data_IF_115232601470
#
_entry.id   IF_115232601470
#
_cell.length_a   1.000
_cell.length_b   1.000
_cell.length_c   1.000
_cell.angle_alpha   90.00
_cell.angle_beta   90.00
_cell.angle_gamma   90.00
#
_symmetry.space_group_name_H-M   'P 1'
#
loop_
_entity.id
_entity.type
_entity.pdbx_description
1 polymer ?
#
# COMPACT_ATOMS: atom_id res chain seq x y z
N UNK A 1 -54.55 5.98 69.77
CA UNK A 1 -53.65 5.00 69.20
C UNK A 1 -53.05 5.71 68.15
N UNK A 2 -51.59 5.66 68.39
CA UNK A 2 -50.95 6.47 67.08
C UNK A 2 -49.63 5.21 66.48
N UNK A 3 -50.59 5.23 64.98
CA UNK A 3 -49.66 4.05 64.41
C UNK A 3 -47.92 4.91 63.63
N UNK A 4 -46.99 4.54 64.26
CA UNK A 4 -45.71 4.73 63.64
C UNK A 4 -45.42 3.71 62.79
N UNK A 5 -45.16 5.03 61.38
CA UNK A 5 -44.49 4.43 59.91
C UNK A 5 -43.28 3.97 59.96
N UNK A 6 -42.70 2.48 59.86
CA UNK A 6 -41.39 2.85 59.36
C UNK A 6 -41.31 2.69 58.71
N UNK A 7 -40.18 3.65 58.35
CA UNK A 7 -39.58 4.35 57.04
C UNK A 7 -38.02 2.98 56.25
N UNK A 8 -38.21 2.62 55.17
CA UNK A 8 -37.80 1.95 54.60
C UNK A 8 -36.14 2.56 54.55
N UNK A 9 -35.21 1.35 55.07
CA UNK A 9 -33.45 1.27 55.11
C UNK A 9 -33.06 1.58 53.72
N UNK A 10 -32.76 2.73 53.02
CA UNK A 10 -31.85 2.60 51.79
C UNK A 10 -30.47 1.33 52.28
N UNK A 11 -30.33 0.66 50.87
CA UNK A 11 -29.66 0.00 50.59
C UNK A 11 -28.29 0.71 49.78
N UNK A 12 -27.00 0.35 50.05
CA UNK A 12 -26.12 1.41 49.15
C UNK A 12 -26.01 0.80 47.93
N UNK A 13 -26.55 1.39 46.78
CA UNK A 13 -26.13 1.03 45.19
C UNK A 13 -24.87 0.48 45.16
N UNK A 14 -24.58 -0.15 44.58
CA UNK A 14 -22.90 -1.22 44.24
C UNK A 14 -23.03 -0.21 42.98
N UNK A 15 -21.80 0.20 43.10
CA UNK A 15 -21.31 0.80 41.76
C UNK A 15 -20.94 -0.06 40.53
N UNK A 16 -21.35 0.04 39.66
CA UNK A 16 -20.60 -0.62 38.59
C UNK A 16 -18.90 -0.94 38.86
N UNK A 17 -18.54 -2.21 38.94
CA UNK A 17 -17.30 -2.38 38.63
C UNK A 17 -16.46 -1.74 37.66
N UNK A 18 -15.69 -1.00 37.36
CA UNK A 18 -15.23 -0.50 36.13
C UNK A 18 -14.06 -1.54 35.38
N UNK A 19 -14.62 -2.85 35.13
CA UNK A 19 -13.77 -3.50 34.14
C UNK A 19 -12.49 -2.90 33.54
N UNK A 20 -11.32 -3.08 34.15
CA UNK A 20 -10.08 -2.05 33.98
C UNK A 20 -9.86 -2.92 32.36
N UNK A 21 -10.07 -1.87 31.49
CA UNK A 21 -9.51 -2.34 30.25
C UNK A 21 -8.33 -2.48 29.77
N UNK A 22 -8.50 -3.72 29.00
CA UNK A 22 -7.07 -4.87 29.47
C UNK A 22 -5.83 -3.13 28.71
N UNK A 23 -4.95 -3.44 29.61
CA UNK A 23 -3.77 -2.50 29.23
C UNK A 23 -3.28 -2.08 27.48
N UNK A 24 -3.80 -0.93 27.25
CA UNK A 24 -3.14 -0.91 25.59
C UNK A 24 -1.78 -1.45 25.62
N UNK A 25 -1.45 -1.87 24.97
CA UNK A 25 0.22 -2.56 24.62
C UNK A 25 1.10 -1.02 24.30
N UNK A 26 2.21 -0.96 23.94
CA UNK A 26 3.41 -0.02 23.82
C UNK A 26 2.44 0.89 22.18
N UNK A 27 2.51 2.26 22.60
CA UNK A 27 1.82 2.80 21.96
C UNK A 27 2.72 2.58 20.67
N UNK A 28 2.03 2.13 19.46
CA UNK A 28 2.29 2.08 18.18
C UNK A 28 2.90 3.34 17.39
N UNK A 29 4.32 3.88 17.32
CA UNK A 29 4.11 4.88 16.81
C UNK A 29 3.74 5.35 15.15
N UNK A 30 3.18 6.23 15.29
CA UNK A 30 1.71 6.45 14.04
C UNK A 30 2.80 7.62 13.76
N UNK A 31 3.88 8.38 13.95
CA UNK A 31 4.72 9.17 12.68
C UNK A 31 4.84 8.76 11.38
N UNK A 32 4.68 9.17 10.90
CA UNK A 32 4.89 9.11 9.08
C UNK A 32 6.68 8.99 8.85
N UNK A 33 6.92 7.77 8.11
CA UNK A 33 7.99 7.51 7.85
C UNK A 33 8.82 9.44 7.74
N UNK A 34 8.53 10.11 6.97
CA UNK A 34 8.47 11.46 6.21
C UNK A 34 8.95 12.29 7.25
N UNK A 35 8.01 12.54 7.83
CA UNK A 35 8.11 12.80 9.00
C UNK A 35 9.32 12.57 10.32
N UNK A 36 9.65 10.96 10.44
CA UNK A 36 10.77 10.71 11.01
C UNK A 36 11.97 11.30 10.29
N UNK A 37 12.27 10.98 8.99
CA UNK A 37 12.92 11.51 8.43
C UNK A 37 13.53 13.04 8.19
N UNK A 38 12.83 13.47 8.52
CA UNK A 38 12.59 15.62 8.63
C UNK A 38 13.05 15.85 10.20
N UNK A 39 12.88 14.33 10.89
CA UNK A 39 13.29 14.57 12.10
C UNK A 39 14.89 14.33 12.19
N UNK A 40 15.13 13.04 11.78
CA UNK A 40 16.88 13.29 11.48
C UNK A 40 17.69 14.11 11.04
N UNK A 41 17.30 14.62 9.87
CA UNK A 41 18.10 15.66 9.02
C UNK A 41 17.59 16.88 9.64
N UNK A 42 17.30 17.54 10.35
CA UNK A 42 16.72 18.15 11.52
C UNK A 42 18.19 19.13 11.72
N UNK A 43 18.53 20.65 11.43
CA UNK A 43 19.48 21.28 11.65
C UNK A 43 20.30 20.92 11.09
N UNK A 44 20.63 20.35 9.74
CA UNK A 44 21.84 19.40 8.74
C UNK A 44 21.48 20.28 7.68
N UNK A 45 22.32 21.48 7.25
CA UNK A 45 22.82 21.48 5.44
C UNK A 45 22.79 20.72 5.19
N UNK A 46 22.70 20.63 3.71
CA UNK A 46 22.86 19.63 2.53
C UNK A 46 24.32 19.55 2.22
N UNK A 47 25.37 19.07 1.96
CA UNK A 47 26.49 19.71 1.54
C UNK A 47 26.91 19.96 0.10
N UNK A 48 25.38 19.57 -1.02
CA UNK A 48 25.46 20.14 -1.88
C UNK A 48 23.69 20.00 -2.60
N UNK A 49 23.49 20.91 -3.82
CA UNK A 49 22.45 21.30 -3.97
C UNK A 49 21.71 19.69 -3.17
N UNK A 50 20.17 19.97 -2.72
CA UNK A 50 19.26 18.82 -2.50
C UNK A 50 18.93 18.29 -3.52
N UNK A 51 18.73 16.48 -3.96
CA UNK A 51 18.11 16.34 -4.63
C UNK A 51 17.33 15.20 -3.64
N UNK A 52 16.00 14.94 -3.13
CA UNK A 52 15.43 14.75 -2.67
C UNK A 52 14.18 12.91 -3.64
N UNK A 53 15.45 11.92 -3.11
CA UNK A 53 15.02 10.40 -3.36
C UNK A 53 14.38 9.73 -2.26
N UNK A 54 13.39 10.41 -1.11
CA UNK A 54 12.84 9.87 -0.22
C UNK A 54 11.77 9.89 -0.76
N UNK A 55 10.46 10.46 -1.28
CA UNK A 55 9.99 10.63 -1.70
C UNK A 55 9.09 9.69 -2.99
N UNK A 56 8.32 8.84 -2.91
CA UNK A 56 8.14 8.02 -4.21
C UNK A 56 6.89 9.16 -4.94
N UNK A 57 7.05 9.91 -5.28
CA UNK A 57 5.99 10.50 -5.87
C UNK A 57 6.88 10.77 -7.69
N UNK A 58 5.66 10.31 -8.74
CA UNK A 58 5.89 10.36 -9.83
C UNK A 58 6.42 11.33 -10.72
N UNK A 59 7.45 11.96 -11.25
CA UNK A 59 7.86 13.25 -11.90
C UNK A 59 7.91 13.44 -13.14
N UNK A 60 8.02 12.05 -13.68
CA UNK A 60 6.94 12.27 -15.42
C UNK A 60 5.75 13.13 -15.33
N UNK A 61 6.13 13.45 -17.04
CA UNK A 61 4.89 14.13 -17.55
C UNK A 61 3.63 13.91 -17.29
N UNK A 62 2.71 14.38 -16.75
CA UNK A 62 1.12 14.30 -17.21
C UNK A 62 0.40 13.92 -18.46
N UNK A 63 0.11 12.70 -19.41
CA UNK A 63 -0.64 12.38 -19.95
C UNK A 63 -1.35 13.33 -20.51
N UNK A 64 -1.25 13.94 -22.38
CA UNK A 64 -2.01 14.61 -23.20
C UNK A 64 -2.87 14.93 -23.09
N UNK A 65 -3.72 13.37 -22.98
CA UNK A 65 -5.30 13.47 -22.94
C UNK A 65 -6.27 14.26 -21.90
N UNK A 66 -5.08 14.78 -20.77
CA UNK A 66 -5.71 14.61 -19.39
C UNK A 66 -6.74 16.12 -19.63
N UNK A 67 -5.58 17.34 -19.99
CA UNK A 67 -6.55 18.78 -19.94
C UNK A 67 -7.72 18.75 -21.02
N UNK A 68 -7.64 18.05 -22.33
CA UNK A 68 -8.88 17.87 -22.77
C UNK A 68 -9.60 16.97 -22.60
N UNK A 69 -9.99 16.01 -21.88
CA UNK A 69 -10.82 15.09 -21.35
C UNK A 69 -11.15 15.64 -19.84
N UNK A 70 -10.63 16.71 -19.08
CA UNK A 70 -10.99 17.65 -18.21
C UNK A 70 -11.74 19.14 -18.56
N UNK A 71 -10.87 19.65 -19.49
CA UNK A 71 -12.17 20.63 -20.53
C UNK A 71 -13.49 19.93 -20.82
N UNK A 72 -13.49 19.06 -21.29
CA UNK A 72 -14.88 18.26 -22.13
C UNK A 72 -15.94 18.03 -20.82
N UNK A 73 -15.87 17.87 -19.83
CA UNK A 73 -16.48 17.63 -18.76
C UNK A 73 -16.60 18.25 -17.53
N UNK A 74 -15.84 19.53 -17.60
CA UNK A 74 -15.81 20.76 -16.12
C UNK A 74 -17.05 21.00 -15.92
N UNK A 75 -18.24 20.98 -16.60
CA UNK A 75 -19.90 21.19 -16.07
C UNK A 75 -20.07 19.83 -14.76
N UNK A 76 -19.07 18.67 -14.67
CA UNK A 76 -19.68 17.60 -14.18
C UNK A 76 -19.17 17.80 -12.88
N UNK A 77 -18.80 18.75 -12.72
CA UNK A 77 -18.58 19.59 -10.78
C UNK A 77 -19.45 19.75 -10.55
N UNK A 78 -20.41 19.98 -11.43
CA UNK A 78 -22.08 20.92 -10.41
C UNK A 78 -23.01 19.62 -9.81
N UNK A 79 -22.53 18.66 -10.68
CA UNK A 79 -23.35 17.38 -9.52
C UNK A 79 -22.37 16.36 -8.89
N UNK A 80 -23.17 15.93 -7.72
CA UNK A 80 -22.64 14.74 -6.67
C UNK A 80 -22.39 13.29 -7.51
N UNK A 81 -21.40 12.88 -7.37
CA UNK A 81 -21.23 11.65 -7.68
C UNK A 81 -21.24 10.63 -7.39
N UNK A 82 -21.89 9.36 -8.01
CA UNK A 82 -21.85 8.21 -7.33
C UNK A 82 -21.18 7.58 -6.39
N UNK A 83 -21.42 7.08 -5.30
CA UNK A 83 -20.55 6.28 -4.59
C UNK A 83 -19.52 5.08 -4.81
N UNK A 84 -20.41 4.53 -5.86
CA UNK A 84 -19.45 3.31 -6.23
C UNK A 84 -18.81 3.70 -7.83
N UNK A 85 -19.11 4.73 -8.23
CA UNK A 85 -18.23 5.28 -9.71
C UNK A 85 -19.52 5.38 -10.78
N UNK A 86 -19.28 6.16 -11.95
CA UNK A 86 -20.32 6.33 -12.72
C UNK A 86 -19.82 5.21 -13.38
N UNK A 87 -21.13 4.57 -14.62
CA UNK A 87 -20.83 3.23 -14.82
C UNK A 87 -19.45 3.49 -15.61
N UNK A 88 -19.70 4.16 -16.83
CA UNK A 88 -18.48 3.91 -17.96
C UNK A 88 -17.59 3.83 -17.23
N UNK A 89 -16.71 4.20 -15.65
CA UNK A 89 -15.67 4.18 -14.92
C UNK A 89 -15.74 2.96 -14.66
N UNK A 90 -16.66 2.05 -14.23
CA UNK A 90 -16.62 0.73 -13.89
C UNK A 90 -16.53 -0.04 -14.77
N UNK A 91 -17.10 0.02 -15.74
CA UNK A 91 -17.03 -0.66 -16.91
C UNK A 91 -15.40 -0.55 -17.75
N UNK A 92 -14.72 0.59 -17.75
CA UNK A 92 -13.34 0.56 -18.17
C UNK A 92 -12.46 -0.02 -17.40
N UNK A 93 -12.78 -0.02 -15.82
CA UNK A 93 -11.75 -0.46 -15.52
C UNK A 93 -11.84 -1.73 -15.01
N UNK A 94 -13.04 -2.52 -15.27
CA UNK A 94 -13.44 -3.98 -15.08
C UNK A 94 -12.18 -4.95 -16.56
N UNK A 95 -12.79 -3.81 -17.78
CA UNK A 95 -12.18 -4.44 -19.04
C UNK A 95 -10.69 -4.14 -18.85
N UNK A 96 -10.43 -3.25 -18.65
CA UNK A 96 -8.80 -3.35 -18.24
C UNK A 96 -8.70 -4.39 -17.46
N UNK A 97 -8.82 -4.23 -16.35
CA UNK A 97 -8.12 -5.90 -15.73
C UNK A 97 -8.48 -7.02 -16.06
N UNK A 98 -9.59 -7.22 -16.97
CA UNK A 98 -9.65 -8.81 -17.50
C UNK A 98 -8.51 -8.59 -18.59
N UNK A 99 -8.14 -7.20 -19.74
CA UNK A 99 -7.15 -7.61 -20.70
C UNK A 99 -6.04 -7.46 -19.65
N UNK A 100 -5.48 -6.99 -18.85
CA UNK A 100 -3.95 -6.76 -18.08
C UNK A 100 -3.82 -7.87 -17.60
N UNK A 101 -4.84 -8.85 -17.14
CA UNK A 101 -4.19 -9.82 -16.14
C UNK A 101 -4.72 -11.04 -17.21
N UNK A 102 -5.32 -11.04 -18.32
CA UNK A 102 -5.92 -12.24 -18.92
C UNK A 102 -6.70 -13.02 -18.53
N UNK A 103 -7.71 -12.51 -17.80
CA UNK A 103 -8.58 -13.07 -16.95
C UNK A 103 -9.89 -13.63 -18.23
N UNK A 104 -10.19 -15.41 -17.86
CA UNK A 104 -11.52 -16.01 -18.64
C UNK A 104 -12.72 -15.00 -18.76
N UNK A 105 -12.91 -14.35 -17.56
CA UNK A 105 -13.96 -13.33 -17.34
C UNK A 105 -13.46 -11.69 -16.48
N UNK A 106 -13.72 -10.48 -17.17
CA UNK A 106 -13.38 -9.58 -16.47
C UNK A 106 -14.39 -9.37 -15.14
N UNK A 107 -13.93 -8.41 -14.11
CA UNK A 107 -14.78 -8.22 -13.36
C UNK A 107 -15.74 -8.19 -13.64
N UNK A 108 -17.77 -8.05 -12.98
CA UNK A 108 -18.02 -7.77 -13.23
C UNK A 108 -18.47 -5.90 -12.62
N UNK A 109 -18.98 -4.94 -13.70
CA UNK A 109 -18.48 -3.86 -13.74
C UNK A 109 -19.82 -3.33 -12.46
N UNK A 110 -20.66 -3.93 -11.95
CA UNK A 110 -22.08 -3.35 -10.87
C UNK A 110 -21.51 -4.14 -10.17
N UNK A 111 -21.22 -5.59 -9.79
CA UNK A 111 -21.21 -5.84 -8.16
C UNK A 111 -19.71 -6.43 -7.82
N UNK A 112 -18.83 -6.29 -9.13
CA UNK A 112 -17.22 -6.69 -8.35
C UNK A 112 -16.63 -5.48 -8.74
N UNK A 113 -16.83 -4.23 -9.01
CA UNK A 113 -16.18 -3.13 -9.37
C UNK A 113 -16.43 -1.91 -8.31
N UNK A 114 -15.74 -1.15 -7.93
CA UNK A 114 -15.80 0.32 -7.04
C UNK A 114 -14.43 1.27 -6.82
N UNK A 115 -14.95 2.11 -7.79
CA UNK A 115 -14.14 3.64 -7.08
C UNK A 115 -13.47 4.10 -6.18
N UNK A 116 -12.42 4.44 -6.29
CA UNK A 116 -11.36 5.01 -4.66
C UNK A 116 -11.20 6.32 -4.79
N UNK A 117 -11.05 7.11 -3.95
CA UNK A 117 -10.13 8.57 -3.83
C UNK A 117 -8.48 7.80 -3.85
N UNK A 118 -8.04 7.24 -4.73
CA UNK A 118 -6.39 6.13 -4.76
C UNK A 118 -6.46 5.06 -4.06
N UNK A 119 -5.87 4.21 -4.11
CA UNK A 119 -6.00 3.28 -3.29
C UNK A 119 -5.59 3.22 -1.99
N UNK A 120 -4.56 4.44 -1.44
CA UNK A 120 -4.42 4.53 0.32
C UNK A 120 -5.78 4.86 0.82
N UNK A 121 -6.51 5.44 0.53
CA UNK A 121 -8.26 5.65 1.26
C UNK A 121 -9.09 3.90 1.07
N UNK A 122 -8.81 3.20 -0.06
CA UNK A 122 -9.36 2.12 -0.25
C UNK A 122 -8.86 1.08 0.85
N UNK A 123 -7.22 1.04 0.50
CA UNK A 123 -6.61 0.46 1.63
C UNK A 123 -6.73 0.38 3.34
N UNK A 124 -6.91 1.53 3.49
CA UNK A 124 -7.13 1.95 5.04
C UNK A 124 -9.03 1.65 5.12
N UNK A 125 -9.84 2.49 4.65
CA UNK A 125 -11.06 1.70 4.94
C UNK A 125 -11.18 0.19 4.55
N UNK A 126 -10.40 -0.30 3.41
CA UNK A 126 -10.80 -1.85 3.61
C UNK A 126 -10.82 -3.03 4.83
N UNK A 127 -9.78 -2.21 5.43
CA UNK A 127 -9.29 -2.87 7.19
C UNK A 127 -10.92 -3.21 7.84
N UNK A 128 -11.48 -1.85 7.76
CA UNK A 128 -13.08 -1.57 8.45
C UNK A 128 -13.70 -2.52 8.35
N UNK A 129 -13.31 -2.23 6.32
CA UNK A 129 -14.92 -3.08 6.15
C UNK A 129 -14.58 -4.56 6.44
N UNK A 130 -13.36 -5.36 6.36
CA UNK A 130 -13.26 -6.38 6.48
C UNK A 130 -13.62 -6.98 8.29
N UNK A 131 -12.92 -6.30 8.88
CA UNK A 131 -13.01 -6.63 10.21
C UNK A 131 -14.90 -6.29 10.45
N UNK A 132 -15.59 -5.68 9.57
CA UNK A 132 -17.40 -5.89 9.71
C UNK A 132 -17.86 -7.45 8.94
N UNK A 133 -17.04 -7.27 7.82
CA UNK A 133 -17.58 -8.25 7.03
C UNK A 133 -17.20 -10.05 7.32
N UNK A 134 -15.98 -9.92 8.08
CA UNK A 134 -15.30 -11.49 8.29
C UNK A 134 -16.13 -12.03 9.36
N UNK A 135 -16.77 -13.24 9.93
CA UNK A 135 -17.89 -13.81 11.23
C UNK A 135 -16.49 -13.03 12.31
N UNK A 136 -17.23 -12.42 13.41
CA UNK A 136 -16.31 -12.91 14.69
C UNK A 136 -15.56 -14.21 14.95
N UNK A 137 -14.58 -14.51 15.29
CA UNK A 137 -13.62 -15.87 15.66
C UNK A 137 -13.74 -15.63 17.17
N UNK A 138 -12.63 -16.41 17.56
CA UNK A 138 -12.35 -16.71 19.16
C UNK A 138 -11.01 -16.09 19.08
N UNK A 139 -10.89 -15.17 19.90
CA UNK A 139 -9.64 -14.10 20.10
C UNK A 139 -10.06 -12.91 19.44
N UNK A 140 -8.81 -12.02 19.34
CA UNK A 140 -8.41 -10.49 19.17
C UNK A 140 -8.58 -10.76 17.24
N UNK A 141 -9.28 -10.09 16.85
CA UNK A 141 -9.28 -10.49 15.42
C UNK A 141 -7.46 -9.75 15.17
N UNK A 142 -6.61 -10.43 13.85
CA UNK A 142 -5.83 -10.40 13.37
C UNK A 142 -6.04 -9.43 11.96
N UNK A 143 -4.95 -8.73 11.33
CA UNK A 143 -4.17 -8.56 9.68
C UNK A 143 -3.17 -8.38 9.87
N UNK A 144 -2.73 -9.21 8.94
CA UNK A 144 -1.75 -9.67 8.30
C UNK A 144 -1.05 -8.36 7.53
N UNK A 145 0.39 -7.59 7.73
CA UNK A 145 0.92 -7.00 7.21
C UNK A 145 2.12 -7.31 6.86
N UNK A 146 2.86 -7.14 5.61
CA UNK A 146 4.20 -7.60 5.18
C UNK A 146 5.22 -6.62 6.06
N UNK A 147 6.34 -6.58 6.00
CA UNK A 147 7.31 -5.98 6.72
C UNK A 147 8.73 -5.67 6.25
N UNK A 148 8.94 -5.04 5.47
CA UNK A 148 8.21 -3.78 5.29
C UNK A 148 7.00 -3.68 4.93
N UNK A 149 6.35 -2.26 5.07
CA UNK A 149 4.75 -1.86 4.64
C UNK A 149 4.37 -0.58 4.10
N UNK A 150 3.05 -0.30 3.33
CA UNK A 150 3.03 0.53 3.08
C UNK A 150 1.82 1.35 4.75
N UNK A 151 2.21 2.28 5.45
CA UNK A 151 1.50 2.81 6.66
C UNK A 151 -0.25 2.86 6.69
N UNK A 152 -0.13 3.16 5.03
CA UNK A 152 -1.98 2.59 5.53
C UNK A 152 -2.52 1.24 6.20
N UNK A 153 -1.87 0.21 5.53
CA UNK A 153 -2.50 -1.12 5.97
C UNK A 153 -2.27 -0.99 7.31
N UNK A 154 -1.36 -0.87 8.11
CA UNK A 154 -1.32 -0.88 10.10
C UNK A 154 -2.27 0.19 10.03
N UNK A 155 -2.16 1.41 9.64
CA UNK A 155 -3.38 2.27 10.32
C UNK A 155 -4.89 1.92 10.10
N UNK A 156 -5.17 1.34 9.02
CA UNK A 156 -6.89 0.60 8.77
C UNK A 156 -6.61 -0.86 10.13
N UNK A 157 -5.89 -1.77 9.61
CA UNK A 157 -6.13 -2.84 11.03
C UNK A 157 -5.75 -2.08 12.30
N UNK A 158 -5.13 -1.11 12.75
CA UNK A 158 -5.41 -0.18 14.50
C UNK A 158 -6.88 0.59 14.62
N UNK A 159 -7.36 1.10 13.28
CA UNK A 159 -8.67 1.85 13.11
C UNK A 159 -9.56 0.55 13.40
N UNK A 160 -9.43 -0.28 12.46
CA UNK A 160 -10.16 -1.52 13.12
C UNK A 160 -10.61 -2.49 14.05
N UNK A 161 -9.66 -2.00 15.05
CA UNK A 161 -9.75 -2.49 16.46
C UNK A 161 -9.01 -3.59 16.13
N UNK A 162 -7.70 -4.37 15.00
CA UNK A 162 -7.30 -5.46 14.62
C UNK A 162 -5.86 -5.58 15.19
N UNK A 163 -6.05 -6.69 15.60
CA UNK A 163 -4.20 -6.76 15.92
C UNK A 163 -3.11 -6.81 14.81
N UNK A 164 -2.61 -5.79 14.17
CA UNK A 164 -1.09 -5.94 13.38
C UNK A 164 -0.26 -7.06 13.68
N UNK A 165 0.08 -7.76 12.29
CA UNK A 165 0.95 -8.83 12.93
C UNK A 165 1.71 -8.85 11.85
N UNK A 166 2.73 -8.48 12.14
CA UNK A 166 3.77 -8.09 10.82
C UNK A 166 4.70 -8.85 10.39
N UNK A 167 4.76 -9.52 8.82
CA UNK A 167 5.44 -10.04 8.57
C UNK A 167 6.50 -10.37 7.76
N UNK A 168 7.72 -10.31 8.56
CA UNK A 168 9.48 -10.20 8.22
C UNK A 168 9.12 -10.60 6.05
N UNK A 169 9.66 -9.41 5.73
CA UNK A 169 9.84 -10.33 4.78
C UNK A 169 11.54 -9.09 4.31
N UNK A 170 12.55 -10.10 3.91
CA UNK A 170 13.68 -10.78 3.74
C UNK A 170 14.14 -10.93 3.08
N UNK A 171 15.42 -11.09 2.46
CA UNK A 171 16.25 -11.37 1.51
C UNK A 171 15.65 -13.19 1.32
N UNK A 172 16.38 -13.70 2.26
CA UNK A 172 16.01 -15.44 2.60
C UNK A 172 14.80 -15.50 2.29
N UNK A 173 13.44 -14.75 2.31
CA UNK A 173 12.26 -14.63 2.00
C UNK A 173 11.66 -14.24 0.14
N UNK A 174 12.55 -14.09 -0.72
CA UNK A 174 12.87 -13.25 -1.60
C UNK A 174 11.76 -11.93 -1.72
N UNK A 175 12.31 -11.12 -0.30
CA UNK A 175 11.00 -10.01 -0.47
C UNK A 175 9.40 -10.29 -0.01
N UNK A 176 9.09 -11.42 -0.02
CA UNK A 176 7.57 -11.48 0.28
C UNK A 176 7.40 -12.48 1.66
N UNK A 177 6.39 -12.38 2.19
CA UNK A 177 5.77 -13.64 3.53
C UNK A 177 5.86 -14.35 3.55
N UNK A 178 6.54 -15.69 4.23
CA UNK A 178 6.64 -16.71 4.40
C UNK A 178 5.23 -17.09 4.58
N UNK A 179 4.96 -17.83 3.58
CA UNK A 179 3.41 -18.55 4.23
C UNK A 179 2.92 -19.82 4.84
N UNK A 180 4.49 -20.19 5.38
CA UNK A 180 4.82 -21.72 5.99
C UNK A 180 5.05 -21.22 7.52
N UNK A 181 5.38 -19.90 7.58
CA UNK A 181 5.39 -19.41 9.39
C UNK A 181 4.49 -18.68 9.62
N UNK A 182 3.42 -19.21 9.10
CA UNK A 182 1.98 -18.51 9.34
C UNK A 182 0.91 -19.49 10.52
N UNK A 183 0.76 -18.93 12.14
CA UNK A 183 0.88 -20.07 13.19
C UNK A 183 -0.38 -20.82 12.75
N UNK A 184 -1.46 -21.53 13.29
CA UNK A 184 -2.68 -21.61 13.05
C UNK A 184 -3.82 -21.32 13.56
N UNK A 185 -3.02 -20.83 14.85
CA UNK A 185 -3.94 -19.96 15.99
C UNK A 185 -4.02 -18.55 15.33
N UNK A 186 -3.31 -18.12 14.56
CA UNK A 186 -3.20 -16.49 13.99
C UNK A 186 -4.29 -16.87 12.97
N UNK A 187 -3.92 -17.82 11.77
CA UNK A 187 -5.04 -17.69 10.76
C UNK A 187 -6.07 -18.34 11.39
N UNK A 188 -6.49 -18.74 12.11
CA UNK A 188 -7.66 -19.25 12.30
C UNK A 188 -9.08 -17.52 13.23
N UNK A 189 -8.57 -16.66 13.41
CA UNK A 189 -8.27 -15.19 13.59
C UNK A 189 -8.31 -14.25 12.93
N UNK A 190 -7.69 -14.18 11.47
CA UNK A 190 -6.98 -13.25 10.52
C UNK A 190 -8.43 -13.09 10.02
N UNK A 191 -8.59 -11.69 9.19
CA UNK A 191 -9.41 -11.51 8.65
C UNK A 191 -9.19 -10.66 7.38
N UNK A 192 -7.71 -9.99 7.27
CA UNK A 192 -7.21 -9.68 6.01
C UNK A 192 -6.05 -10.07 6.27
N UNK A 193 -5.23 -10.18 4.65
CA UNK A 193 -3.90 -10.20 4.73
C UNK A 193 -3.55 -9.23 3.32
N UNK A 194 -2.94 -7.93 3.56
CA UNK A 194 -2.38 -7.36 2.88
C UNK A 194 -1.07 -7.93 1.69
N UNK A 195 -0.77 -8.07 0.77
CA UNK A 195 0.05 -8.23 0.00
C UNK A 195 0.04 -6.84 -1.41
N UNK A 196 1.43 -6.38 -1.55
CA UNK A 196 2.01 -5.70 -2.24
C UNK A 196 2.64 -6.04 -3.43
N UNK A 197 2.29 -6.44 -4.69
CA UNK A 197 3.17 -7.07 -5.72
C UNK A 197 3.13 -6.07 -6.87
N UNK A 198 4.18 -5.46 -7.31
CA UNK A 198 5.36 -5.48 -6.78
C UNK A 198 5.39 -4.30 -5.82
N UNK A 199 5.72 -5.13 -4.34
CA UNK A 199 6.19 -4.80 -3.35
C UNK A 199 6.66 -3.18 -3.29
N UNK A 200 6.43 -2.53 -2.10
CA UNK A 200 7.12 -1.48 -1.77
C UNK A 200 7.64 -1.20 -0.61
N UNK A 201 9.07 -1.22 0.16
CA UNK A 201 9.74 -0.90 -0.80
C UNK A 201 10.99 -1.90 -1.94
N UNK A 202 10.66 -3.17 -1.74
CA UNK A 202 11.63 -3.95 -2.20
C UNK A 202 11.87 -4.35 -3.63
N UNK A 203 10.38 -3.99 -4.31
CA UNK A 203 10.15 -4.26 -5.54
C UNK A 203 9.93 -5.97 -6.12
N UNK A 204 9.78 -6.64 -5.03
CA UNK A 204 9.47 -7.91 -4.94
C UNK A 204 8.23 -8.44 -5.91
N UNK A 205 8.35 -9.17 -6.87
CA UNK A 205 6.72 -9.73 -7.52
C UNK A 205 6.36 -10.83 -6.96
N UNK A 206 5.55 -11.58 -6.32
CA UNK A 206 4.84 -12.62 -6.41
C UNK A 206 4.11 -13.23 -7.58
N UNK A 207 5.22 -14.42 -8.06
CA UNK A 207 5.11 -15.62 -8.53
C UNK A 207 3.61 -16.33 -8.49
N UNK A 208 2.94 -16.81 -9.96
CA UNK A 208 1.24 -17.33 -9.97
C UNK A 208 1.27 -18.33 -8.80
N UNK A 209 2.45 -18.95 -8.49
CA UNK A 209 2.44 -20.01 -7.70
C UNK A 209 1.82 -19.81 -6.13
N UNK A 210 2.52 -18.64 -5.63
CA UNK A 210 2.44 -17.62 -4.52
C UNK A 210 1.02 -17.11 -4.35
N UNK A 211 0.89 -16.44 -5.44
CA UNK A 211 -0.61 -15.82 -5.30
C UNK A 211 -1.85 -17.30 -5.10
N UNK A 212 -2.29 -17.90 -6.06
CA UNK A 212 -2.63 -19.27 -5.70
C UNK A 212 -2.76 -19.49 -4.70
N UNK A 213 -1.14 -19.62 -3.54
CA UNK A 213 -1.25 -20.38 -2.25
C UNK A 213 -1.91 -19.61 -1.36
N UNK A 214 -1.89 -18.34 -1.44
CA UNK A 214 -2.08 -17.65 -0.57
C UNK A 214 -3.51 -17.31 -0.17
N UNK A 215 -4.18 -17.34 -2.04
CA UNK A 215 -5.48 -17.13 -2.31
C UNK A 215 -6.24 -18.51 -1.82
N UNK A 216 -5.74 -19.83 -2.16
CA UNK A 216 -6.27 -20.62 -1.48
C UNK A 216 -6.82 -20.51 0.25
N UNK A 217 -5.24 -20.52 0.89
CA UNK A 217 -5.46 -20.44 2.25
C UNK A 217 -5.82 -19.01 2.82
N UNK A 218 -6.40 -17.96 2.24
CA UNK A 218 -7.56 -17.05 2.56
C UNK A 218 -8.86 -18.07 2.29
N UNK A 219 -9.26 -18.73 1.27
CA UNK A 219 -10.52 -19.44 1.15
C UNK A 219 -10.46 -19.98 2.21
N UNK A 220 -9.64 -21.10 2.93
CA UNK A 220 -9.62 -22.37 3.67
C UNK A 220 -9.69 -21.99 4.66
N UNK A 221 -9.30 -20.87 5.14
CA UNK A 221 -9.56 -19.69 6.95
C UNK A 221 -10.23 -18.80 6.51
N UNK A 222 -10.98 -18.28 5.33
CA UNK A 222 -11.76 -17.86 5.58
C UNK A 222 -11.68 -15.91 5.96
N UNK A 223 -10.54 -15.54 5.12
CA UNK A 223 -10.18 -13.94 5.38
C UNK A 223 -9.84 -13.86 4.18
N UNK A 224 -9.72 -12.38 3.80
CA UNK A 224 -9.53 -11.51 2.45
C UNK A 224 -8.13 -11.42 2.27
N UNK A 225 -7.70 -11.68 0.71
CA UNK A 225 -6.45 -10.98 0.33
C UNK A 225 -6.66 -10.00 0.00
N UNK A 226 -5.77 -8.44 0.19
CA UNK A 226 -6.07 -7.28 -0.09
C UNK A 226 -4.78 -7.16 -0.91
N UNK A 227 -5.22 -7.37 -2.48
CA UNK A 227 -3.66 -7.25 -3.14
C UNK A 227 -3.40 -5.91 -3.46
N UNK A 228 -2.42 -4.82 -3.04
CA UNK A 228 -2.08 -3.94 -3.66
C UNK A 228 -1.09 -4.16 -4.93
N UNK A 229 -1.52 -3.94 -5.67
CA UNK A 229 -1.03 -3.48 -7.41
C UNK A 229 -0.98 -2.69 -7.58
N UNK A 230 -0.76 -1.38 -7.07
CA UNK A 230 -0.46 0.15 -7.53
C UNK A 230 0.56 0.10 -9.00
N UNK A 231 2.14 -0.54 -8.34
CA UNK A 231 3.30 -1.17 -9.28
C UNK A 231 3.09 -2.26 -10.43
N UNK A 232 1.90 -2.44 -10.59
CA UNK A 232 1.87 -3.44 -11.63
C UNK A 232 2.12 -2.97 -12.92
N UNK A 233 2.14 -1.84 -13.62
CA UNK A 233 2.42 -1.74 -14.68
C UNK A 233 3.86 -1.01 -14.63
N UNK A 234 4.89 -1.08 -13.50
CA UNK A 234 5.82 -0.64 -13.75
C UNK A 234 6.73 -2.17 -13.18
N UNK A 235 7.24 -2.66 -14.25
CA UNK A 235 7.90 -3.60 -14.10
C UNK A 235 9.28 -3.51 -15.24
N UNK A 236 10.35 -4.55 -14.84
CA UNK A 236 11.43 -4.27 -15.62
C UNK A 236 11.63 -5.32 -16.46
N UNK A 237 11.54 -6.91 -16.32
CA UNK A 237 11.70 -7.74 -17.47
C UNK A 237 9.99 -8.01 -17.79
N UNK A 238 9.36 -8.80 -16.51
CA UNK A 238 8.12 -9.95 -17.12
C UNK A 238 7.02 -8.94 -16.80
N UNK A 239 5.85 -9.15 -16.61
CA UNK A 239 4.76 -8.56 -16.48
C UNK A 239 4.25 -8.90 -15.33
N UNK A 240 3.91 -8.39 -14.01
CA UNK A 240 3.58 -8.96 -12.64
C UNK A 240 2.05 -10.28 -12.99
N UNK A 241 2.07 -11.03 -12.32
CA UNK A 241 1.03 -11.70 -12.66
C UNK A 241 0.16 -10.97 -11.05
N UNK A 242 -1.67 -10.79 -11.30
CA UNK A 242 -2.90 -10.23 -10.33
C UNK A 242 -3.05 -11.36 -9.31
N UNK A 243 -3.37 -10.66 -8.52
CA UNK A 243 -4.45 -11.97 -7.50
C UNK A 243 -6.04 -12.63 -7.93
N UNK A 244 -6.38 -11.39 -9.14
CA UNK A 244 -7.63 -11.86 -9.84
C UNK A 244 -7.41 -13.09 -10.77
N UNK A 245 -6.07 -12.97 -11.49
CA UNK A 245 -5.40 -13.94 -12.44
C UNK A 245 -5.61 -15.50 -11.59
N UNK A 246 -5.06 -15.32 -10.08
CA UNK A 246 -4.62 -16.51 -9.26
C UNK A 246 -5.66 -17.04 -8.70
N UNK A 247 -6.66 -16.12 -8.80
CA UNK A 247 -8.15 -16.65 -7.95
C UNK A 247 -8.94 -16.98 -9.12
N UNK A 248 -8.73 -17.25 -10.66
CA UNK A 248 -9.46 -17.80 -11.21
C UNK A 248 -11.18 -17.10 -11.84
N UNK A 249 -11.95 -18.00 -11.86
CA UNK A 249 -13.00 -16.94 -12.39
C UNK A 249 -14.16 -16.83 -11.10
N UNK A 250 -13.63 -17.52 -10.26
CA UNK A 250 -14.51 -17.12 -8.71
C UNK A 250 -13.75 -16.32 -8.20
N UNK A 251 -13.89 -14.86 -7.90
CA UNK A 251 -13.07 -14.09 -6.91
C UNK A 251 -13.43 -13.88 -5.33
N UNK A 252 -14.12 -14.77 -5.00
CA UNK A 252 -14.29 -14.61 -3.52
C UNK A 252 -12.62 -14.93 -2.53
N UNK A 253 -12.92 -14.00 -1.41
CA UNK A 253 -11.56 -14.34 -0.61
C UNK A 253 -10.77 -13.17 -1.13
N UNK A 254 -10.54 -12.64 -2.28
CA UNK A 254 -9.50 -11.35 -3.18
C UNK A 254 -10.01 -10.26 -3.40
N UNK A 255 -9.50 -9.41 -3.23
CA UNK A 255 -9.08 -7.77 -3.77
C UNK A 255 -8.65 -7.18 -4.26
N UNK A 256 -8.30 -6.71 -5.57
CA UNK A 256 -7.29 -6.05 -6.27
C UNK A 256 -7.73 -4.64 -5.76
N UNK A 257 -6.92 -3.58 -5.22
CA UNK A 257 -6.48 -2.38 -5.47
C UNK A 257 -5.50 -1.98 -6.14
N UNK A 258 -6.18 -1.01 -7.52
CA UNK A 258 -5.51 0.10 -8.01
C UNK A 258 -5.51 1.33 -8.35
N UNK A 259 -4.53 2.29 -8.87
CA UNK A 259 -4.73 3.37 -8.61
C UNK A 259 -3.79 4.06 -9.97
N UNK A 260 -3.89 5.08 -10.47
CA UNK A 260 -3.05 5.98 -11.56
C UNK A 260 -2.16 6.49 -11.34
N UNK A 261 -2.07 6.60 -10.08
CA UNK A 261 -0.94 7.44 -9.09
C UNK A 261 0.36 6.87 -9.88
N UNK A 262 0.53 5.95 -10.10
CA UNK A 262 2.42 5.18 -10.71
C UNK A 262 1.85 4.47 -12.25
N UNK A 263 0.77 4.38 -12.24
CA UNK A 263 0.42 3.82 -13.68
C UNK A 263 0.75 4.73 -14.61
N UNK A 264 0.07 6.14 -14.33
CA UNK A 264 -0.18 6.87 -15.17
C UNK A 264 0.29 8.16 -14.87
N UNK A 265 1.04 8.38 -14.38
CA UNK A 265 1.49 9.59 -13.41
C UNK A 265 0.39 10.36 -13.07
N UNK A 266 -0.23 10.35 -12.58
CA UNK A 266 -1.77 10.98 -12.04
C UNK A 266 -1.64 11.04 -10.45
N UNK A 267 -1.13 11.07 -9.43
CA UNK A 267 -1.43 11.23 -7.99
C UNK A 267 -2.10 11.89 -7.51
N UNK A 268 -1.90 13.46 -8.22
CA UNK A 268 -3.02 14.54 -7.85
C UNK A 268 -4.57 14.20 -8.17
N UNK A 269 -4.67 13.24 -9.02
CA UNK A 269 -6.09 12.96 -9.87
C UNK A 269 -7.10 12.28 -8.61
N UNK A 270 -6.58 11.66 -8.20
CA UNK A 270 -7.07 11.08 -6.59
C UNK A 270 -7.79 9.75 -7.02
N UNK A 271 -7.33 8.85 -8.21
CA UNK A 271 -8.64 7.79 -8.86
C UNK A 271 -7.55 6.71 -8.54
N UNK A 272 -8.46 5.92 -8.21
CA UNK A 272 -7.98 4.35 -8.16
C UNK A 272 -9.60 3.55 -8.74
N UNK A 273 -9.19 2.25 -8.10
CA UNK A 273 -10.11 1.16 -8.24
C UNK A 273 -9.70 -0.02 -7.22
N UNK A 274 -10.95 -0.18 -6.64
CA UNK A 274 -10.35 -2.21 -6.11
C UNK A 274 -11.89 -3.08 -6.87
N UNK A 275 -11.49 -4.33 -7.26
CA UNK A 275 -11.89 -5.23 -7.72
C UNK A 275 -12.10 -6.46 -6.72
N UNK A 276 -13.04 -7.83 -7.13
CA UNK A 276 -13.08 -8.70 -6.44
C UNK A 276 -14.46 -9.36 -5.53
N UNK A 277 -14.04 -10.16 -4.95
CA UNK A 277 -14.98 -10.83 -3.53
C UNK A 277 -16.33 -9.81 -3.92
N UNK A 278 -17.70 -9.84 -4.64
CA UNK A 278 -18.97 -9.13 -4.82
C UNK A 278 -19.37 -9.08 -3.36
N UNK A 279 -19.38 -9.90 -2.72
CA UNK A 279 -20.00 -9.86 -1.10
C UNK A 279 -19.36 -8.81 0.05
N UNK A 280 -18.14 -8.81 -0.42
CA UNK A 280 -17.05 -7.49 0.30
C UNK A 280 -17.36 -6.13 -0.46
N UNK A 281 -16.90 -6.40 -2.11
CA UNK A 281 -17.02 -5.12 -2.54
C UNK A 281 -18.44 -4.04 -1.88
N UNK A 282 -19.88 -5.40 -1.90
CA UNK A 282 -20.87 -4.27 -1.37
C UNK A 282 -20.59 -4.39 -0.25
N UNK A 283 -20.41 -4.90 0.79
CA UNK A 283 -20.29 -4.76 2.03
C UNK A 283 -18.78 -3.30 2.44
N UNK A 284 -17.90 -3.04 1.35
CA UNK A 284 -17.57 -1.78 1.53
C UNK A 284 -17.76 -0.40 0.77
N UNK A 285 -18.83 -0.78 -0.28
CA UNK A 285 -19.73 0.26 -0.70
C UNK A 285 -20.62 0.99 0.30
N UNK A 286 -20.87 0.29 1.19
CA UNK A 286 -22.13 0.45 2.46
C UNK A 286 -21.07 1.70 3.25
N UNK A 287 -20.06 0.93 3.88
CA UNK A 287 -19.06 1.87 4.96
C UNK A 287 -18.44 3.17 3.83
N UNK A 288 -18.75 2.96 2.67
CA UNK A 288 -17.75 4.19 1.93
C UNK A 288 -19.10 5.23 1.60
N UNK A 289 -20.45 4.66 1.41
CA UNK A 289 -21.19 5.71 1.03
C UNK A 289 -21.78 6.70 2.07
N UNK A 290 -21.02 6.24 3.17
CA UNK A 290 -21.27 7.27 4.56
C UNK A 290 -20.07 7.72 5.20
N UNK A 291 -18.73 6.90 5.03
CA UNK A 291 -17.48 7.47 5.25
C UNK A 291 -16.21 7.92 4.31
N UNK A 292 -16.62 7.80 3.24
CA UNK A 292 -15.19 8.20 2.12
C UNK A 292 -16.00 9.68 1.34
N UNK A 293 -14.89 10.15 1.00
CA UNK A 293 -15.19 11.15 0.23
C UNK A 293 -15.96 10.50 -1.08
N UNK A 294 -16.48 10.87 -2.03
CA UNK A 294 -16.74 10.75 -3.48
C UNK A 294 -15.82 11.31 -4.75
N UNK A 295 -15.65 10.16 -5.50
CA UNK A 295 -14.08 10.28 -6.65
C UNK A 295 -15.24 11.96 -7.69
N UNK A 296 -14.51 12.71 -7.98
CA UNK A 296 -15.51 13.88 -8.96
C UNK A 296 -15.35 13.33 -9.78
N UNK A 297 -16.85 13.27 -10.92
CA UNK A 297 -16.92 13.05 -12.48
C UNK A 297 -15.98 13.55 -13.27
N UNK A 298 -15.69 14.45 -13.09
CA UNK A 298 -14.54 14.72 -14.37
C UNK A 298 -12.90 14.48 -14.27
N UNK A 299 -12.71 13.46 -12.88
CA UNK A 299 -11.62 12.66 -12.47
C UNK A 299 -11.89 11.15 -12.78
N UNK A 300 -13.24 10.88 -13.28
CA UNK A 300 -13.59 9.47 -13.26
C UNK A 300 -13.59 9.79 -14.87
N UNK A 301 -13.96 10.37 -16.03
CA UNK A 301 -13.75 10.28 -17.20
C UNK A 301 -12.05 10.62 -17.82
N UNK A 302 -11.32 11.57 -16.78
CA UNK A 302 -9.68 11.41 -16.95
C UNK A 302 -9.16 9.74 -17.25
N UNK A 303 -9.86 9.04 -15.59
CA UNK A 303 -9.66 7.54 -15.63
C UNK A 303 -10.13 6.24 -16.70
N UNK A 304 -11.45 6.73 -17.04
CA UNK A 304 -11.36 6.11 -18.35
C UNK A 304 -10.54 6.16 -19.24
N UNK A 305 -10.23 7.47 -20.04
CA UNK A 305 -9.25 7.71 -21.12
C UNK A 305 -7.75 6.52 -20.77
N UNK A 306 -6.95 6.75 -19.30
CA UNK A 306 -6.65 6.34 -18.80
C UNK A 306 -6.15 4.79 -18.88
N UNK A 307 -7.48 4.06 -18.88
CA UNK A 307 -7.29 2.67 -18.69
C UNK A 307 -7.87 2.32 -20.15
N UNK A 308 -8.36 3.04 -21.07
CA UNK A 308 -8.32 3.21 -22.61
C UNK A 308 -6.68 2.77 -23.06
N UNK A 309 -6.20 3.94 -22.52
CA UNK A 309 -4.78 3.99 -23.50
C UNK A 309 -3.47 3.39 -22.51
N UNK A 310 -3.21 2.66 -23.48
CA UNK A 310 -1.75 1.62 -22.81
C UNK A 310 -0.59 2.51 -23.69
N UNK A 311 -0.24 3.67 -24.24
CA UNK A 311 0.87 4.10 -24.73
C UNK A 311 1.62 4.54 -23.69
N UNK A 312 0.80 5.87 -23.25
CA UNK A 312 1.48 6.73 -22.54
C UNK A 312 2.10 5.87 -20.74
N UNK A 313 1.63 4.45 -20.77
CA UNK A 313 2.08 3.34 -19.83
C UNK A 313 3.52 2.77 -20.39
N UNK A 314 3.76 2.31 -21.46
CA UNK A 314 4.64 1.90 -21.78
C UNK A 314 5.89 2.94 -22.04
N UNK A 315 5.73 4.33 -22.25
CA UNK A 315 6.38 4.78 -22.63
C UNK A 315 6.89 5.86 -21.15
N UNK A 316 5.99 5.47 -20.38
CA UNK A 316 6.67 5.98 -18.84
C UNK A 316 7.26 4.70 -18.35
N UNK A 317 7.01 3.24 -18.28
CA UNK A 317 7.67 1.70 -18.20
C UNK A 317 9.19 2.47 -18.66
N UNK A 318 9.35 2.73 -19.58
CA UNK A 318 10.40 2.80 -20.57
C UNK A 318 11.49 4.05 -20.05
N UNK A 319 10.99 5.20 -19.35
CA UNK A 319 11.55 5.97 -18.66
C UNK A 319 11.94 5.26 -17.38
N UNK A 320 11.51 4.29 -16.63
CA UNK A 320 11.76 3.89 -15.57
C UNK A 320 13.14 2.63 -15.68
N UNK A 321 12.63 2.27 -16.53
CA UNK A 321 13.50 1.07 -17.16
C UNK A 321 15.12 1.54 -17.25
N UNK A 322 15.21 2.99 -18.32
CA UNK A 322 16.50 3.77 -18.84
C UNK A 322 17.16 4.13 -17.39
N UNK A 323 16.28 4.66 -16.14
CA UNK A 323 16.74 4.81 -14.78
C UNK A 323 17.57 3.60 -14.36
N UNK A 324 16.68 1.99 -14.57
CA UNK A 324 17.62 1.05 -13.89
C UNK A 324 18.88 0.59 -14.66
N UNK A 325 19.09 1.08 -15.85
CA UNK A 325 19.78 0.93 -16.89
C UNK A 325 21.48 1.57 -16.35
N UNK A 326 20.99 2.77 -15.53
CA UNK A 326 21.74 3.75 -14.98
C UNK A 326 22.29 3.47 -13.77
N UNK A 327 21.33 2.37 -12.98
CA UNK A 327 21.39 1.72 -11.44
C UNK A 327 22.52 0.82 -11.54
N UNK A 328 22.10 -0.54 -12.76
CA UNK A 328 22.93 -0.83 -13.45
C UNK A 328 24.37 -0.42 -13.20
N UNK A 329 24.75 0.14 -13.83
CA UNK A 329 25.90 0.79 -14.36
C UNK A 329 26.87 1.50 -13.08
N UNK A 330 26.05 2.48 -12.38
CA UNK A 330 27.07 3.29 -11.48
C UNK A 330 26.94 2.31 -9.63
N UNK A 331 25.82 1.84 -10.11
CA UNK A 331 25.76 1.04 -8.45
C UNK A 331 26.72 -0.57 -9.12
N UNK A 332 26.29 -1.03 -9.47
CA UNK A 332 26.67 -1.83 -9.66
C UNK A 332 26.43 -3.33 -9.15
N UNK A 333 27.07 -4.11 -8.21
CA UNK A 333 27.57 -5.05 -7.35
C UNK A 333 27.36 -4.51 -5.89
N UNK A 334 27.40 -2.89 -5.80
CA UNK A 334 27.40 -2.36 -4.24
C UNK A 334 26.65 -2.34 -3.83
N UNK A 335 26.17 -2.45 -2.18
CA UNK A 335 25.25 -2.39 -1.87
C UNK A 335 24.13 -3.45 -2.06
N UNK A 336 24.31 -4.71 -1.87
CA UNK A 336 23.93 -5.28 -2.35
C UNK A 336 22.90 -5.55 -3.40
N UNK A 337 22.92 -4.56 -4.48
CA UNK A 337 22.04 -3.95 -5.22
C UNK A 337 21.72 -5.33 -6.47
N UNK A 338 20.56 -5.10 -6.16
CA UNK A 338 19.95 -6.39 -7.37
C UNK A 338 18.90 -5.48 -8.03
N UNK A 339 18.76 -5.51 -9.58
CA UNK A 339 17.45 -4.76 -10.65
C UNK A 339 16.23 -5.57 -9.97
N UNK A 340 15.21 -4.59 -9.07
CA UNK A 340 13.95 -5.05 -8.83
C UNK A 340 13.14 -5.54 -9.99
N UNK A 341 12.82 -6.25 -9.25
CA UNK A 341 11.61 -7.03 -10.57
C UNK A 341 10.04 -5.81 -11.40
N UNK A 342 10.40 -5.30 -10.12
CA UNK A 342 8.83 -3.47 -10.69
C UNK A 342 8.52 -2.71 -9.24
N UNK A 343 7.92 -1.89 -9.49
CA UNK A 343 8.38 -0.78 -8.60
C UNK A 343 9.29 0.42 -9.45
N UNK A 344 9.29 1.26 -8.57
CA UNK A 344 10.21 2.63 -9.00
C UNK A 344 11.57 2.68 -7.69
N UNK A 345 11.58 1.69 -7.24
CA UNK A 345 12.48 2.23 -5.86
C UNK A 345 13.90 0.68 -5.93
N UNK A 346 14.83 1.33 -5.37
CA UNK A 346 16.13 0.55 -4.78
C UNK A 346 16.19 0.18 -3.58
N UNK A 347 16.66 -0.74 -3.01
CA UNK A 347 16.57 -1.32 -1.92
C UNK A 347 17.78 -1.72 -1.42
N UNK A 348 18.85 -0.88 -1.07
CA UNK A 348 20.48 -0.86 -0.96
C UNK A 348 20.69 -1.17 0.67
N UNK A 349 21.41 -2.62 0.59
CA UNK A 349 22.26 -2.75 2.10
C UNK A 349 22.75 -2.01 2.20
N UNK A 350 22.54 -1.19 3.33
CA UNK A 350 23.92 -0.08 4.24
C UNK A 350 24.45 -0.94 5.35
N UNK A 351 24.01 -2.38 5.90
CA UNK A 351 25.14 -2.24 7.32
C UNK A 351 26.20 -2.11 7.45
N UNK A 352 27.07 -2.77 6.55
CA UNK A 352 28.45 -1.80 6.69
C UNK A 352 28.67 -0.53 6.61
N UNK A 353 27.46 0.42 6.12
CA UNK A 353 27.74 1.88 6.92
C UNK A 353 27.08 2.33 7.78
N UNK A 354 26.69 1.53 8.59
CA UNK A 354 26.33 1.89 9.92
C UNK A 354 24.66 1.87 10.12
N UNK A 355 23.82 1.14 8.83
CA UNK A 355 22.87 0.93 8.98
C UNK A 355 21.61 2.16 8.39
N UNK A 356 20.86 1.74 8.13
CA UNK A 356 19.84 2.98 7.43
C UNK A 356 19.53 4.23 7.73
N UNK A 357 19.85 4.24 9.08
CA UNK A 357 19.59 6.10 9.83
C UNK A 357 21.10 6.69 9.64
N UNK A 358 22.23 5.85 9.60
CA UNK A 358 23.47 6.50 9.54
C UNK A 358 23.41 6.73 8.07
N UNK A 359 23.65 5.95 7.34
CA UNK A 359 23.93 6.28 5.57
C UNK A 359 22.98 7.26 5.64
N UNK A 360 21.50 7.47 5.62
CA UNK A 360 20.77 8.61 5.18
C UNK A 360 21.16 9.90 5.60
N UNK A 361 21.56 9.88 6.92
CA UNK A 361 22.05 11.07 7.54
C UNK A 361 23.54 11.39 6.98
N UNK A 362 24.15 10.34 6.50
CA UNK A 362 25.89 10.94 6.07
C UNK A 362 25.33 11.61 4.20
N UNK A 363 24.31 10.70 3.47
CA UNK A 363 24.10 11.16 2.43
C UNK A 363 23.73 12.53 2.25
N UNK A 364 22.82 12.88 3.57
CA UNK A 364 22.35 14.44 3.21
C UNK A 364 23.56 14.88 3.70
N UNK A 365 24.02 15.23 4.32
CA UNK A 365 25.24 15.90 4.79
C UNK A 365 26.34 16.37 3.85
N UNK A 366 26.59 14.70 3.51
CA UNK A 366 27.67 15.16 2.66
C UNK A 366 27.53 14.99 1.27
N UNK A 367 26.69 14.21 0.91
CA UNK A 367 26.31 14.44 -0.64
C UNK A 367 24.62 15.32 -1.03
N UNK A 368 24.11 15.72 -0.42
CA UNK A 368 22.78 16.37 -0.22
C UNK A 368 21.80 15.64 -0.67
N UNK A 369 22.05 14.24 -1.04
CA UNK A 369 20.91 13.51 -1.10
C UNK A 369 20.07 12.80 -0.37
N UNK A 370 18.97 13.19 -0.32
CA UNK A 370 17.55 12.52 0.86
C UNK A 370 17.27 11.50 0.23
N UNK A 371 17.44 10.17 1.13
CA UNK A 371 16.47 8.91 1.16
C UNK A 371 16.12 8.54 2.08
N UNK A 372 15.18 8.11 2.37
CA UNK A 372 14.06 6.67 3.11
C UNK A 372 15.06 5.38 4.17
N UNK A 373 15.25 5.38 5.12
CA UNK A 373 16.07 5.16 6.08
C UNK A 373 14.89 3.82 5.55
N UNK A 374 15.25 2.28 5.47
CA UNK A 374 14.83 1.24 5.66
C UNK A 374 13.96 0.89 6.71
N UNK A 375 14.49 0.80 8.07
CA UNK A 375 14.27 0.97 9.17
C UNK A 375 12.44 1.53 9.98
N UNK A 376 12.51 3.26 8.57
CA UNK A 376 11.90 4.03 8.86
C UNK A 376 9.88 3.38 8.44
N UNK A 377 10.53 2.59 7.49
CA UNK A 377 9.26 1.44 6.41
C UNK A 377 8.82 0.33 6.80
N UNK A 378 9.69 0.16 8.36
CA UNK A 378 9.27 -1.91 8.81
C UNK A 378 9.08 -1.27 10.26
N UNK A 379 8.57 -2.23 11.12
CA UNK A 379 8.46 -1.90 12.37
C UNK A 379 9.43 -3.09 13.29
N UNK A 380 9.80 -3.03 14.06
CA UNK A 380 10.71 -3.70 15.06
C UNK A 380 9.85 -5.35 15.64
N UNK A 381 10.60 -6.44 15.11
CA UNK A 381 10.05 -7.40 15.50
C UNK A 381 10.44 -8.06 17.34
N UNK A 382 8.93 -9.25 17.23
CA UNK A 382 9.64 -9.56 18.94
C UNK A 382 10.93 -9.74 19.42
N UNK A 383 11.99 -10.51 18.61
CA UNK A 383 13.20 -10.37 18.93
C UNK A 383 13.98 -9.16 19.01
N UNK A 384 13.56 -7.88 18.73
CA UNK A 384 14.06 -6.68 18.62
C UNK A 384 15.07 -6.21 17.59
N UNK A 385 14.54 -7.58 16.27
CA UNK A 385 14.89 -7.26 14.87
C UNK A 385 13.89 -6.21 14.46
N UNK A 386 15.03 -5.66 13.18
CA UNK A 386 14.17 -4.68 12.25
C UNK A 386 14.26 -5.31 10.36
N UNK A 387 13.39 -5.92 9.59
CA UNK A 387 14.17 -5.66 8.15
C UNK A 387 14.56 -5.09 7.78
N UNK A 388 13.96 -3.63 7.70
CA UNK A 388 14.67 -2.24 7.05
C UNK A 388 15.61 -1.62 7.97
N UNK A 389 16.16 -2.27 8.92
CA UNK A 389 17.44 -1.30 9.41
C UNK A 389 18.40 -1.56 8.86
N UNK A 390 19.30 -2.05 8.02
CA UNK A 390 20.48 -2.18 7.63
C UNK A 390 19.83 -1.83 5.79
N UNK A 391 18.58 -0.92 5.61
CA UNK A 391 18.49 -0.79 4.08
C UNK A 391 18.27 0.51 3.85
N UNK A 392 18.27 1.31 2.91
CA UNK A 392 17.90 2.60 2.45
C UNK A 392 16.82 2.24 1.22
N UNK A 393 15.56 3.11 1.24
CA UNK A 393 15.30 2.80 0.00
C UNK A 393 15.45 4.31 -0.79
N UNK A 394 15.55 4.36 -2.11
CA UNK A 394 16.26 5.19 -3.32
C UNK A 394 15.01 5.57 -3.98
N UNK A 395 13.98 5.93 -4.44
CA UNK A 395 13.34 6.43 -5.20
C UNK A 395 13.41 7.20 -7.08
N UNK A 396 13.16 6.29 -7.66
CA UNK A 396 14.13 6.69 -9.32
C UNK A 396 12.75 7.50 -10.22
N UNK A 397 12.75 8.38 -9.31
CA UNK A 397 11.39 9.53 -9.79
C UNK A 397 11.73 10.67 -10.63
N UNK A 398 13.01 11.16 -10.59
CA UNK A 398 13.32 12.38 -11.13
C UNK A 398 14.17 11.89 -12.69
N UNK A 399 13.93 13.05 -13.14
CA UNK A 399 14.52 12.63 -14.78
C UNK A 399 15.65 11.88 -15.00
N UNK A 400 16.40 11.56 -15.68
CA UNK A 400 17.54 10.75 -16.21
C UNK A 400 18.60 11.02 -15.86
N UNK A 401 19.26 12.72 -15.58
CA UNK A 401 20.26 13.45 -15.74
C UNK A 401 20.45 13.27 -13.89
N UNK A 402 19.19 14.01 -13.24
CA UNK A 402 19.42 14.05 -11.68
C UNK A 402 19.09 12.71 -11.27
N UNK A 403 18.67 11.61 -11.55
CA UNK A 403 19.11 10.50 -11.19
C UNK A 403 20.41 9.99 -11.72
N UNK A 404 21.41 9.72 -12.55
CA UNK A 404 22.84 9.55 -12.48
C UNK A 404 23.37 10.28 -11.74
N UNK A 405 23.37 11.97 -11.62
CA UNK A 405 23.70 12.65 -10.36
C UNK A 405 23.47 12.07 -9.20
N UNK A 406 22.31 11.37 -8.70
CA UNK A 406 22.40 11.43 -7.33
C UNK A 406 22.87 10.10 -7.05
N UNK A 407 23.01 8.83 -8.11
CA UNK A 407 22.95 7.76 -8.11
C UNK A 407 25.17 7.60 -7.42
N UNK A 408 25.21 8.88 -8.15
CA UNK A 408 26.86 9.01 -8.56
C UNK A 408 27.40 9.28 -6.96
N UNK A 409 26.34 10.15 -6.21
CA UNK A 409 26.80 11.32 -4.96
C UNK A 409 26.82 9.63 -4.02
N UNK A 410 25.56 8.94 -4.13
CA UNK A 410 25.06 8.08 -2.87
C UNK A 410 26.70 6.76 -3.34
N UNK A 411 27.60 6.65 -4.35
CA UNK A 411 28.40 5.79 -4.45
C UNK A 411 29.57 6.41 -4.12
N UNK A 412 29.49 7.84 -3.97
CA UNK A 412 31.17 8.76 -3.33
C UNK A 412 30.65 8.69 -2.14
N UNK A 413 29.59 9.05 -1.30
CA UNK A 413 29.73 9.67 -0.13
C UNK A 413 29.87 8.37 0.87
N UNK A 414 29.11 6.83 0.32
CA UNK A 414 29.02 5.79 0.53
C UNK A 414 30.34 4.45 0.73
N UNK A 415 30.88 5.09 -0.82
CA UNK A 415 32.00 3.64 -0.93
C UNK A 415 31.97 2.69 -2.05
#
# INVERSE_FOLDING_TARGET
>A
MTSVAREPKNEPRREPRHESRPSAGPPVDTRSPFTRLAELIAGVAPGKPAIDLGVGEPKHPVPGFVAPVLAAHIGDFGRYPRNEGIPDFRAAAAAWAGRRYKLTRPPDPEREVIVLNGSREGLFLGALAARAYVPARAGRPAILVPNPFYAAYSAGAVAADCEVIYLPTTRATGFLPDLDALAPDVLARTVAFYLASPSNPQGAVANPAYLRRVTEMARRHGFLVFSDECYSEIYTTAQPSGILQAAGDNFENVVLFQSLSKRSNLPGLRVGFAAGDRRFIARFLELRSVAAPQVPIPAQHVAIAAYGDEQHVEANRDLYRLKFDLADQIIGDRYGYQRPAGGFFLWLDVAQQGGSEAAAAKLWRDGGVRVLPGRYCARDQADGSNPGADYIRVAMVHDKETTAEALHRIVSVLG
#
